data_IF_621863435275
#
_entry.id   IF_621863435275
#
_cell.length_a   1.000
_cell.length_b   1.000
_cell.length_c   1.000
_cell.angle_alpha   90.00
_cell.angle_beta   90.00
_cell.angle_gamma   90.00
#
_symmetry.space_group_name_H-M   'P 1'
#
loop_
_entity.id
_entity.type
_entity.pdbx_description
1 polymer ?
#
# COMPACT_ATOMS: atom_id res chain seq x y z
N UNK A 1 -24.97 54.39 -18.32
CA UNK A 1 -24.43 54.63 -16.97
C UNK A 1 -23.15 53.15 -16.55
N UNK A 2 -22.38 53.63 -16.83
CA UNK A 2 -21.11 54.27 -15.93
C UNK A 2 -20.81 53.74 -14.65
N UNK A 3 -20.02 53.69 -14.27
CA UNK A 3 -18.46 53.33 -14.04
C UNK A 3 -18.07 52.86 -12.81
N UNK A 4 -17.01 52.22 -13.68
CA UNK A 4 -15.49 51.60 -12.75
C UNK A 4 -14.83 52.83 -11.97
N UNK A 5 -14.48 52.56 -10.52
CA UNK A 5 -13.07 52.89 -10.23
C UNK A 5 -12.21 52.19 -9.19
N UNK A 6 -11.10 52.68 -9.66
CA UNK A 6 -9.94 51.94 -9.31
C UNK A 6 -8.82 52.93 -8.75
N UNK A 7 -7.79 52.70 -7.77
CA UNK A 7 -6.65 53.70 -7.52
C UNK A 7 -7.26 54.11 -6.24
N UNK A 8 -5.86 54.17 -5.08
CA UNK A 8 -4.18 54.03 -4.92
C UNK A 8 -4.22 54.32 -3.46
N UNK A 9 -3.45 53.40 -2.65
CA UNK A 9 -1.67 53.91 -2.89
C UNK A 9 -1.35 55.55 -1.97
N UNK A 10 -1.36 55.74 -0.63
CA UNK A 10 -0.44 56.01 -0.05
C UNK A 10 0.69 56.02 0.88
N UNK A 11 1.75 55.91 1.54
CA UNK A 11 3.08 55.93 1.33
C UNK A 11 3.13 56.88 2.53
N UNK A 12 3.51 56.78 3.60
CA UNK A 12 4.61 57.76 4.50
C UNK A 12 5.09 57.52 6.27
N UNK A 13 5.91 56.51 6.20
CA UNK A 13 7.25 56.93 6.77
C UNK A 13 7.42 57.59 8.03
N UNK A 14 9.02 57.27 8.90
CA UNK A 14 9.61 58.01 9.57
C UNK A 14 9.04 57.59 10.88
N UNK A 15 10.58 57.16 11.74
CA UNK A 15 11.90 57.05 11.46
C UNK A 15 12.45 57.43 13.51
N UNK A 16 13.53 56.61 14.14
CA UNK A 16 14.28 57.16 14.89
C UNK A 16 13.52 56.59 16.33
N UNK A 17 14.61 56.22 17.40
CA UNK A 17 15.93 55.65 17.63
C UNK A 17 16.70 55.03 18.85
N UNK A 18 17.06 54.63 18.48
CA UNK A 18 18.35 53.87 19.26
C UNK A 18 18.46 53.83 21.09
N UNK A 19 19.66 52.75 21.29
CA UNK A 19 20.35 52.88 22.14
C UNK A 19 19.57 51.29 23.38
N UNK A 20 20.13 49.72 23.65
CA UNK A 20 22.09 49.87 23.53
C UNK A 20 21.96 48.34 24.02
N UNK A 21 23.30 48.11 23.29
CA UNK A 21 23.92 46.62 23.86
C UNK A 21 24.36 47.05 25.33
N UNK A 22 24.54 45.75 25.96
CA UNK A 22 25.56 45.15 25.94
C UNK A 22 26.05 43.71 25.84
N UNK A 23 26.54 42.62 25.75
CA UNK A 23 27.85 41.48 26.34
C UNK A 23 27.23 40.31 26.86
N UNK A 24 27.10 39.30 26.15
CA UNK A 24 27.90 37.80 26.40
C UNK A 24 27.45 37.50 28.23
N UNK A 25 26.74 36.24 27.90
CA UNK A 25 26.87 35.36 28.96
C UNK A 25 27.33 33.49 28.58
N UNK A 26 28.29 33.18 28.22
CA UNK A 26 27.92 31.49 28.02
C UNK A 26 27.46 31.24 29.50
N UNK A 27 26.64 29.74 28.80
CA UNK A 27 25.97 29.18 30.03
C UNK A 27 26.03 27.93 29.15
N UNK A 28 27.13 27.07 29.58
CA UNK A 28 26.74 25.80 29.32
C UNK A 28 25.94 24.80 30.07
N UNK A 29 24.81 24.81 29.21
CA UNK A 29 24.08 23.72 29.79
C UNK A 29 24.46 22.57 29.58
N UNK A 30 24.44 21.84 30.41
CA UNK A 30 24.83 20.28 30.38
C UNK A 30 23.68 19.07 30.19
N UNK A 31 23.49 18.99 28.97
CA UNK A 31 22.14 18.49 28.18
C UNK A 31 21.97 17.25 28.34
N UNK A 32 21.97 16.45 29.32
CA UNK A 32 21.17 15.17 29.88
C UNK A 32 21.25 14.14 28.88
N UNK A 33 22.12 13.13 29.09
CA UNK A 33 21.85 12.33 28.30
C UNK A 33 20.53 11.36 27.57
N UNK A 34 19.29 12.07 26.98
CA UNK A 34 18.46 11.10 26.05
C UNK A 34 19.37 10.09 26.02
N UNK A 35 19.17 9.00 25.71
CA UNK A 35 19.23 7.36 25.13
C UNK A 35 18.60 7.67 24.00
N UNK A 36 19.04 8.49 22.73
CA UNK A 36 18.72 7.97 21.78
C UNK A 36 18.68 6.70 21.07
N UNK A 37 17.73 5.81 20.84
CA UNK A 37 18.00 4.36 20.04
C UNK A 37 18.14 5.27 19.05
N UNK A 38 19.09 5.44 18.27
CA UNK A 38 19.53 5.94 17.19
C UNK A 38 19.34 4.44 16.17
N UNK A 39 18.22 4.57 15.22
CA UNK A 39 17.88 4.02 14.31
C UNK A 39 19.39 3.84 13.11
N UNK A 40 20.46 3.04 13.39
CA UNK A 40 21.67 3.64 12.55
C UNK A 40 21.04 2.74 11.03
N UNK A 41 20.94 3.48 9.90
CA UNK A 41 20.60 3.00 8.55
C UNK A 41 20.94 1.83 8.66
N UNK A 42 20.45 0.62 7.69
CA UNK A 42 21.23 -0.92 7.63
C UNK A 42 22.19 -0.51 6.87
N UNK A 43 23.64 -1.01 6.99
CA UNK A 43 24.59 -0.81 5.86
C UNK A 43 24.28 -1.76 4.81
N UNK A 44 24.64 -1.63 4.04
CA UNK A 44 24.45 -2.14 2.82
C UNK A 44 25.23 -3.46 2.79
N UNK A 45 24.09 -4.06 3.51
CA UNK A 45 24.33 -5.80 3.20
C UNK A 45 24.46 -6.29 1.96
N UNK A 46 25.66 -6.90 1.94
CA UNK A 46 26.40 -7.87 0.78
C UNK A 46 25.46 -9.08 0.29
N UNK A 47 23.89 -9.28 0.64
CA UNK A 47 22.94 -10.22 0.26
C UNK A 47 21.98 -9.48 -0.09
N UNK A 48 21.17 -9.72 -1.23
CA UNK A 48 19.64 -9.23 -1.67
C UNK A 48 18.79 -9.36 -0.15
N UNK A 49 17.58 -8.26 0.06
CA UNK A 49 16.75 -8.39 0.89
C UNK A 49 16.13 -9.41 0.76
N UNK A 50 15.20 -10.24 1.72
CA UNK A 50 14.60 -11.10 1.85
C UNK A 50 13.26 -10.80 1.41
N UNK A 51 12.92 -9.37 1.58
CA UNK A 51 11.75 -8.75 1.73
C UNK A 51 11.96 -7.40 1.17
N UNK A 52 10.74 -6.73 0.85
CA UNK A 52 10.60 -5.24 0.49
C UNK A 52 9.21 -4.98 1.79
N UNK A 53 9.22 -4.02 2.15
CA UNK A 53 8.19 -3.29 3.22
C UNK A 53 8.10 -2.08 2.02
N UNK A 54 6.90 -2.25 1.82
CA UNK A 54 6.65 -0.77 1.02
C UNK A 54 5.05 -0.06 1.32
N UNK A 55 5.48 1.35 1.92
CA UNK A 55 4.61 2.17 2.30
C UNK A 55 4.12 3.26 1.68
N UNK A 56 2.92 3.50 1.53
CA UNK A 56 2.35 4.42 0.87
C UNK A 56 1.71 5.00 1.86
N UNK A 57 2.54 6.50 2.01
CA UNK A 57 1.56 7.57 3.02
C UNK A 57 1.43 9.06 2.02
N UNK A 58 0.47 9.74 2.42
CA UNK A 58 0.06 10.44 1.76
C UNK A 58 0.08 11.88 2.97
N UNK A 59 -0.73 11.27 4.39
CA UNK A 59 -0.98 12.68 5.13
C UNK A 59 -0.75 12.26 6.73
N UNK A 60 -0.58 10.91 6.78
CA UNK A 60 -0.73 9.81 8.24
C UNK A 60 0.77 10.73 8.91
N UNK A 61 0.49 10.26 10.17
CA UNK A 61 1.49 10.52 10.79
C UNK A 61 2.90 9.92 10.70
N UNK A 62 3.53 10.48 10.52
CA UNK A 62 5.26 9.70 10.05
C UNK A 62 5.47 9.13 11.20
N UNK A 63 5.62 10.10 12.56
CA UNK A 63 6.19 9.58 13.67
C UNK A 63 5.17 7.84 14.14
N UNK A 64 3.69 7.50 13.98
CA UNK A 64 2.92 6.81 14.33
C UNK A 64 3.49 5.36 13.06
N UNK A 65 3.57 6.14 11.80
CA UNK A 65 4.59 5.07 10.64
C UNK A 65 5.80 4.45 11.19
N UNK A 66 6.42 5.42 11.55
CA UNK A 66 8.42 4.85 12.56
C UNK A 66 7.83 3.68 13.21
N UNK A 67 7.09 4.01 14.43
CA UNK A 67 6.70 2.97 15.66
C UNK A 67 6.05 1.84 14.60
N UNK A 68 5.61 1.90 13.89
CA UNK A 68 4.81 0.59 13.39
C UNK A 68 5.92 -0.29 12.81
N UNK A 69 6.53 0.72 11.69
CA UNK A 69 7.77 -0.03 11.21
C UNK A 69 8.41 -1.41 12.32
N UNK A 70 8.91 -0.39 13.38
CA UNK A 70 9.93 -0.63 15.07
C UNK A 70 9.00 -2.22 15.17
N UNK A 71 7.42 -1.89 15.07
CA UNK A 71 6.87 -3.31 15.59
C UNK A 71 6.71 -4.65 14.49
N UNK A 72 6.67 -4.03 13.33
CA UNK A 72 6.97 -4.72 12.20
C UNK A 72 8.35 -5.67 12.44
N UNK A 73 9.38 -4.86 12.74
CA UNK A 73 10.24 -5.37 12.35
C UNK A 73 10.79 -6.07 13.70
N UNK A 74 10.31 -6.20 14.84
CA UNK A 74 10.17 -6.69 15.99
C UNK A 74 9.43 -8.53 16.10
N UNK A 75 8.81 -8.38 14.77
CA UNK A 75 8.25 -9.87 14.54
C UNK A 75 9.35 -10.55 13.69
N UNK A 76 9.61 -11.68 14.77
CA UNK A 76 11.17 -12.83 14.13
C UNK A 76 10.86 -13.02 12.73
N UNK A 77 9.72 -13.49 12.17
CA UNK A 77 9.52 -14.36 10.59
C UNK A 77 9.84 -13.04 9.67
N UNK A 78 9.45 -11.78 10.31
CA UNK A 78 9.83 -10.54 9.12
C UNK A 78 11.49 -10.27 9.59
N UNK A 79 11.67 -10.27 10.66
CA UNK A 79 13.07 -9.60 11.07
C UNK A 79 14.17 -10.51 10.03
N UNK A 80 14.03 -12.25 9.95
CA UNK A 80 14.59 -12.88 9.63
C UNK A 80 14.64 -12.85 8.17
N UNK A 81 13.91 -12.09 7.30
CA UNK A 81 13.67 -11.83 6.16
C UNK A 81 15.04 -10.84 5.53
N UNK A 82 15.19 -9.99 6.55
CA UNK A 82 16.20 -8.70 6.92
C UNK A 82 15.70 -7.59 5.73
N UNK A 83 14.68 -7.11 5.56
CA UNK A 83 13.54 -6.01 5.36
C UNK A 83 14.47 -5.39 4.85
N UNK A 84 14.17 -4.27 3.26
CA UNK A 84 14.19 -3.28 3.25
C UNK A 84 12.83 -2.65 2.75
N UNK A 85 13.03 -1.23 3.56
CA UNK A 85 11.95 -0.21 3.56
C UNK A 85 11.84 0.96 2.33
N UNK A 86 10.87 0.37 1.78
CA UNK A 86 10.62 1.74 1.10
C UNK A 86 9.54 2.75 1.13
N UNK A 87 9.45 3.81 1.08
CA UNK A 87 8.20 5.08 1.96
C UNK A 87 7.75 5.75 0.24
N UNK A 88 6.87 5.38 -0.46
CA UNK A 88 5.85 6.43 -1.48
C UNK A 88 5.52 7.74 -0.64
N UNK A 89 6.02 8.85 -0.93
CA UNK A 89 5.35 10.19 0.11
C UNK A 89 4.23 10.59 -1.53
N UNK A 90 3.30 10.32 -0.93
CA UNK A 90 2.20 11.35 -1.92
C UNK A 90 1.54 12.62 -1.35
N UNK A 91 1.82 12.84 -0.23
CA UNK A 91 2.29 14.56 0.82
C UNK A 91 2.47 15.25 -0.24
N UNK A 92 2.13 16.76 0.52
CA UNK A 92 3.13 17.77 -0.27
C UNK A 92 4.78 17.85 0.07
N UNK A 93 4.96 18.79 -0.93
CA UNK A 93 6.81 18.69 -0.83
C UNK A 93 7.30 18.85 0.59
N UNK A 94 6.66 20.11 1.67
CA UNK A 94 6.81 20.04 3.29
C UNK A 94 6.80 18.45 3.63
N UNK A 95 5.90 17.58 3.20
CA UNK A 95 5.50 16.62 3.88
C UNK A 95 6.82 15.37 3.69
N UNK A 96 6.98 15.35 2.58
CA UNK A 96 7.94 14.51 1.81
C UNK A 96 9.66 15.16 2.59
N UNK A 97 10.09 16.52 2.36
CA UNK A 97 10.88 16.89 3.41
C UNK A 97 11.69 16.17 4.91
N UNK A 98 9.92 16.56 5.39
CA UNK A 98 10.05 15.98 6.76
C UNK A 98 10.49 14.31 6.90
N UNK A 99 9.81 13.62 5.75
CA UNK A 99 9.80 11.95 5.70
C UNK A 99 11.41 12.06 5.42
N UNK A 100 12.44 12.28 4.88
CA UNK A 100 13.97 12.45 4.49
C UNK A 100 14.59 12.92 5.46
N UNK A 101 13.81 13.56 6.26
CA UNK A 101 14.74 14.13 7.60
C UNK A 101 14.77 12.63 8.47
N UNK A 102 13.94 12.30 8.53
CA UNK A 102 13.46 11.36 9.93
C UNK A 102 14.43 10.15 9.45
N UNK A 103 14.89 10.02 7.93
CA UNK A 103 15.60 8.68 7.81
C UNK A 103 15.56 7.02 7.96
N UNK A 104 13.95 7.00 8.40
CA UNK A 104 13.72 5.53 8.77
C UNK A 104 13.36 4.36 7.90
N UNK A 105 13.75 4.99 6.18
CA UNK A 105 13.39 3.98 5.41
C UNK A 105 14.71 4.07 4.46
N UNK A 106 14.64 2.99 3.65
CA UNK A 106 16.07 3.05 3.06
C UNK A 106 15.81 3.80 1.91
N UNK A 107 14.73 3.81 0.77
CA UNK A 107 14.65 4.77 0.03
C UNK A 107 13.08 5.40 0.03
N UNK A 108 12.92 6.60 -0.21
CA UNK A 108 11.72 7.82 -0.17
C UNK A 108 11.53 8.08 -1.33
N UNK A 109 10.51 7.85 -2.27
CA UNK A 109 10.23 8.50 -3.10
C UNK A 109 9.04 9.55 -3.07
N UNK A 110 9.19 10.63 -4.06
CA UNK A 110 7.86 11.41 -4.13
C UNK A 110 7.14 11.06 -5.39
N UNK A 111 5.94 10.73 -4.80
CA UNK A 111 4.48 9.68 -5.74
C UNK A 111 3.63 11.23 -6.07
N UNK A 112 2.63 11.05 -7.03
CA UNK A 112 1.46 12.01 -6.82
C UNK A 112 0.17 11.02 -6.35
N UNK A 113 -0.62 11.92 -5.75
CA UNK A 113 -1.32 11.15 -4.81
C UNK A 113 -2.41 10.32 -6.21
N UNK A 114 -2.56 9.48 -6.57
CA UNK A 114 -3.27 8.69 -7.67
C UNK A 114 -3.56 7.57 -7.09
N UNK A 115 -4.43 6.90 -7.35
CA UNK A 115 -4.70 5.57 -7.54
C UNK A 115 -4.82 4.71 -6.07
N UNK A 116 -4.50 5.61 -5.23
CA UNK A 116 -4.32 5.25 -3.31
C UNK A 116 -3.30 4.06 -3.33
N UNK A 117 -3.32 3.65 -2.60
CA UNK A 117 -2.16 2.55 -2.33
C UNK A 117 -1.74 1.42 -3.00
N UNK A 118 -3.10 1.05 -3.55
CA UNK A 118 -2.61 0.38 -5.05
C UNK A 118 -1.68 0.49 -6.08
N UNK A 119 -1.40 1.71 -6.69
CA UNK A 119 -1.09 2.47 -7.65
C UNK A 119 0.39 2.62 -7.40
N UNK A 120 0.80 2.70 -5.74
CA UNK A 120 2.17 2.71 -5.11
C UNK A 120 2.85 0.78 -5.12
N UNK A 121 1.65 0.12 -5.31
CA UNK A 121 2.67 -1.25 -5.27
C UNK A 121 2.47 -1.41 -6.47
N UNK A 122 2.00 -1.52 -7.86
CA UNK A 122 2.24 -1.98 -8.74
C UNK A 122 3.29 -1.13 -9.42
N UNK A 123 3.47 0.21 -8.88
CA UNK A 123 4.62 0.77 -9.48
C UNK A 123 6.26 0.59 -8.69
N UNK A 124 6.13 -0.17 -7.12
CA UNK A 124 6.82 -0.95 -6.76
C UNK A 124 7.34 -2.18 -7.91
N UNK A 125 6.12 -2.92 -7.78
CA UNK A 125 6.60 -4.22 -8.48
C UNK A 125 6.70 -3.75 -10.42
N UNK A 126 6.74 -3.13 -10.54
CA UNK A 126 7.31 -2.63 -12.29
C UNK A 126 8.74 -1.94 -11.81
N UNK A 127 8.72 -1.36 -10.94
CA UNK A 127 10.07 -0.48 -11.07
C UNK A 127 11.32 -1.55 -10.40
N UNK A 128 10.74 -2.58 -9.70
CA UNK A 128 11.63 -3.76 -9.44
C UNK A 128 11.43 -5.49 -9.85
N UNK A 129 11.00 -5.57 -10.46
CA UNK A 129 10.06 -6.41 -11.31
C UNK A 129 11.50 -7.82 -11.48
N UNK A 130 12.33 -7.60 -11.92
CA UNK A 130 13.30 -8.35 -12.32
C UNK A 130 14.44 -8.62 -11.44
N UNK A 131 14.53 -8.16 -9.59
CA UNK A 131 15.09 -8.29 -9.31
C UNK A 131 14.08 -7.78 -7.63
N UNK A 132 12.92 -8.18 -7.29
CA UNK A 132 11.63 -8.65 -6.88
C UNK A 132 12.64 -9.88 -5.59
N UNK A 133 12.64 -9.16 -4.19
CA UNK A 133 13.28 -10.20 -3.11
C UNK A 133 12.17 -10.84 -2.89
N UNK A 134 12.46 -11.88 -1.68
CA UNK A 134 11.55 -13.38 -1.70
C UNK A 134 10.31 -12.99 -1.31
N UNK A 135 9.88 -11.56 -0.76
CA UNK A 135 8.26 -11.40 -0.08
C UNK A 135 8.53 -10.36 -0.37
N UNK A 136 7.25 -9.38 -0.73
CA UNK A 136 6.97 -7.85 -0.60
C UNK A 136 5.66 -7.41 0.48
N UNK A 137 5.92 -6.87 1.22
CA UNK A 137 4.59 -6.61 2.10
C UNK A 137 4.06 -5.37 1.76
N UNK A 138 3.37 -5.02 1.18
CA UNK A 138 2.36 -3.49 0.72
C UNK A 138 1.55 -3.15 2.10
N UNK A 139 1.65 -2.25 2.23
CA UNK A 139 1.42 -1.03 3.80
C UNK A 139 1.43 -1.32 4.69
N UNK A 140 0.99 -0.82 5.49
CA UNK A 140 0.95 -0.82 7.25
C UNK A 140 -0.70 -0.51 7.42
N UNK A 141 -0.96 -0.91 7.91
CA UNK A 141 -2.22 -1.29 9.14
C UNK A 141 -1.52 -2.01 10.69
N UNK A 142 -2.35 -1.55 12.27
CA UNK A 142 -2.13 -2.00 12.94
C UNK A 142 -2.55 -3.34 13.58
N UNK A 143 -3.71 -3.84 12.88
CA UNK A 143 -4.08 -4.66 12.95
C UNK A 143 -3.79 -6.45 12.38
N UNK A 144 -2.51 -5.92 11.36
CA UNK A 144 -2.33 -6.84 10.79
C UNK A 144 -1.22 -7.61 11.26
N UNK A 145 -0.38 -6.72 12.37
CA UNK A 145 0.57 -7.43 12.89
C UNK A 145 0.64 -9.23 13.65
N UNK A 146 -0.34 -9.15 14.11
CA UNK A 146 -0.76 -10.74 14.75
C UNK A 146 -0.96 -11.32 13.23
N UNK A 147 -1.93 -11.30 12.37
CA UNK A 147 -1.54 -12.18 11.63
C UNK A 147 0.03 -12.28 11.15
N UNK A 148 0.42 -11.51 11.01
CA UNK A 148 2.50 -11.80 10.20
C UNK A 148 2.80 -12.62 11.48
N UNK A 149 2.75 -12.33 12.74
CA UNK A 149 3.36 -12.83 14.19
C UNK A 149 2.92 -14.30 13.91
N UNK A 150 1.64 -14.33 13.16
CA UNK A 150 1.10 -15.87 13.68
C UNK A 150 1.15 -16.72 11.68
N UNK A 151 0.62 -16.08 11.35
CA UNK A 151 0.84 -16.83 10.08
C UNK A 151 2.24 -16.69 8.58
N UNK A 152 2.86 -15.64 9.02
CA UNK A 152 4.00 -15.60 7.59
C UNK A 152 5.25 -16.05 8.10
N UNK A 153 5.53 -17.15 6.93
CA UNK A 153 6.43 -18.06 7.07
C UNK A 153 7.30 -18.04 5.75
N UNK A 154 8.66 -18.46 5.71
CA UNK A 154 9.31 -18.60 4.57
C UNK A 154 8.35 -19.33 3.20
N UNK A 155 7.66 -20.20 3.29
CA UNK A 155 6.45 -20.50 2.24
C UNK A 155 5.61 -19.94 2.14
N UNK A 156 4.85 -18.52 2.62
CA UNK A 156 4.19 -17.35 2.47
C UNK A 156 4.44 -17.51 0.46
N UNK A 157 3.08 -17.71 -0.08
CA UNK A 157 3.49 -17.14 -1.18
C UNK A 157 2.18 -16.06 -1.80
N UNK A 158 0.98 -16.00 -0.65
CA UNK A 158 -0.13 -15.00 -0.84
C UNK A 158 -0.71 -15.02 0.18
N UNK A 159 -0.64 -13.44 1.23
CA UNK A 159 -1.31 -13.64 2.72
C UNK A 159 -2.38 -12.78 2.48
N UNK A 160 -3.84 -11.94 2.79
CA UNK A 160 -4.37 -11.61 3.17
C UNK A 160 -3.89 -10.79 4.49
N UNK A 161 -3.66 -9.38 4.81
CA UNK A 161 -3.70 -9.01 6.17
C UNK A 161 -4.37 -8.17 6.66
N UNK A 162 -5.92 -7.63 5.59
CA UNK A 162 -6.57 -7.44 6.03
C UNK A 162 -7.71 -8.30 5.91
N UNK A 163 -8.69 -7.55 5.41
CA UNK A 163 -10.40 -8.20 5.08
C UNK A 163 -9.98 -8.86 4.06
N UNK A 164 -10.06 -10.29 4.65
CA UNK A 164 -10.82 -11.61 3.79
C UNK A 164 -12.18 -11.89 3.09
N UNK A 165 -12.67 -11.66 1.95
CA UNK A 165 -14.28 -12.00 1.81
C UNK A 165 -14.47 -12.82 0.54
N UNK A 166 -15.20 -13.38 0.40
CA UNK A 166 -16.19 -13.94 -0.77
C UNK A 166 -16.52 -12.43 -1.76
N UNK A 167 -15.52 -12.55 -2.63
CA UNK A 167 -16.20 -11.44 -4.32
C UNK A 167 -16.77 -12.33 -4.97
N UNK A 168 -17.47 -12.03 -5.73
CA UNK A 168 -17.75 -12.21 -6.85
C UNK A 168 -17.47 -10.76 -8.07
N UNK A 169 -17.63 -11.43 -9.27
CA UNK A 169 -16.80 -10.41 -10.24
C UNK A 169 -18.05 -9.64 -10.85
N UNK A 170 -19.49 -10.04 -10.56
CA UNK A 170 -20.54 -8.40 -10.55
C UNK A 170 -20.25 -7.47 -9.34
N UNK A 171 -18.94 -7.63 -8.28
CA UNK A 171 -18.32 -6.57 -7.55
C UNK A 171 -19.29 -6.85 -5.93
N UNK A 172 -20.10 -7.46 -6.45
CA UNK A 172 -20.75 -8.63 -4.56
C UNK A 172 -19.72 -8.62 -3.84
N UNK A 173 -19.00 -8.36 -2.24
CA UNK A 173 -18.83 -8.99 -1.66
C UNK A 173 -19.67 -9.13 -0.27
N UNK A 174 -19.46 -10.02 0.69
CA UNK A 174 -20.19 -10.25 1.63
C UNK A 174 -20.03 -9.85 3.06
N UNK A 175 -18.59 -8.98 2.79
CA UNK A 175 -18.66 -8.08 3.80
C UNK A 175 -19.83 -6.86 3.90
N UNK A 176 -20.16 -6.54 2.69
CA UNK A 176 -21.40 -5.36 2.81
C UNK A 176 -22.45 -5.74 2.03
N UNK A 177 -23.14 -6.44 2.27
CA UNK A 177 -24.38 -7.25 1.49
C UNK A 177 -25.85 -6.02 1.29
N UNK A 178 -25.48 -5.15 1.77
CA UNK A 178 -26.20 -3.67 1.76
C UNK A 178 -25.68 -2.56 0.78
N UNK A 179 -24.38 -2.89 0.11
CA UNK A 179 -23.80 -2.26 -0.53
C UNK A 179 -24.35 -2.84 -2.03
N UNK A 180 -24.89 -3.55 -2.31
CA UNK A 180 -25.42 -4.20 -3.33
C UNK A 180 -24.22 -4.60 -4.09
N UNK A 181 -24.71 -5.62 -5.38
CA UNK A 181 -23.84 -5.76 -6.46
C UNK A 181 -23.24 -4.68 -6.74
N UNK A 182 -22.00 -4.66 -5.92
CA UNK A 182 -21.36 -3.28 -6.21
C UNK A 182 -19.78 -3.03 -7.16
N UNK A 183 -20.69 -2.40 -7.93
CA UNK A 183 -19.54 -1.52 -9.21
C UNK A 183 -17.94 -1.47 -9.56
N UNK A 184 -17.85 -2.67 -9.61
CA UNK A 184 -15.97 -3.15 -9.72
C UNK A 184 -16.36 -4.45 -10.99
N UNK A 185 -17.67 -3.83 -11.97
CA UNK A 185 -17.29 -4.29 -13.50
C UNK A 185 -15.56 -4.88 -14.14
N UNK A 186 -14.96 -3.87 -13.78
CA UNK A 186 -13.35 -4.14 -14.20
C UNK A 186 -12.53 -5.45 -13.43
N UNK A 187 -13.07 -6.01 -12.45
CA UNK A 187 -12.59 -6.91 -11.86
C UNK A 187 -12.64 -8.63 -12.60
N UNK A 188 -13.71 -8.01 -13.75
CA UNK A 188 -13.78 -9.50 -14.67
C UNK A 188 -12.91 -9.02 -15.44
N UNK A 189 -12.27 -8.05 -16.13
CA UNK A 189 -11.01 -7.63 -16.93
C UNK A 189 -9.85 -8.06 -16.55
N UNK A 190 -9.94 -7.36 -15.47
CA UNK A 190 -8.73 -7.56 -14.34
C UNK A 190 -8.63 -9.02 -14.56
N UNK A 191 -9.67 -10.19 -13.86
CA UNK A 191 -9.32 -11.78 -13.76
C UNK A 191 -8.66 -11.88 -15.08
N UNK A 192 -9.67 -12.07 -16.32
CA UNK A 192 -9.77 -12.49 -17.34
C UNK A 192 -7.99 -12.27 -17.92
N UNK A 193 -7.43 -11.05 -17.42
CA UNK A 193 -6.18 -10.79 -17.92
C UNK A 193 -5.01 -11.31 -17.06
N UNK A 194 -5.43 -11.89 -15.88
CA UNK A 194 -4.68 -12.48 -14.87
C UNK A 194 -4.60 -13.82 -14.97
N UNK A 195 -6.02 -14.64 -15.27
CA UNK A 195 -6.42 -15.93 -15.20
C UNK A 195 -6.10 -16.79 -17.02
N UNK A 196 -6.54 -15.67 -17.93
CA UNK A 196 -6.89 -16.41 -19.24
C UNK A 196 -8.11 -16.83 -19.18
N UNK A 197 -8.93 -16.85 -18.27
CA UNK A 197 -10.13 -17.65 -17.98
C UNK A 197 -11.59 -16.18 -17.60
N UNK A 198 -12.71 -16.97 -17.79
CA UNK A 198 -13.63 -15.72 -17.37
C UNK A 198 -13.70 -15.92 -16.05
N UNK A 199 -14.17 -14.89 -15.41
CA UNK A 199 -13.98 -15.00 -13.97
C UNK A 199 -15.06 -15.85 -13.36
N UNK A 200 -15.02 -16.89 -12.07
CA UNK A 200 -15.72 -17.67 -11.50
C UNK A 200 -16.86 -16.31 -10.82
N UNK A 201 -18.00 -17.24 -10.18
CA UNK A 201 -18.91 -16.53 -9.54
C UNK A 201 -18.49 -16.30 -8.27
N UNK A 202 -17.42 -16.99 -7.32
CA UNK A 202 -16.79 -16.32 -6.39
C UNK A 202 -15.38 -16.86 -6.10
N UNK A 203 -15.16 -16.26 -5.38
CA UNK A 203 -13.56 -16.17 -5.04
C UNK A 203 -13.09 -15.80 -4.03
N UNK A 204 -12.18 -15.92 -3.27
CA UNK A 204 -11.20 -15.03 -1.95
C UNK A 204 -10.72 -14.15 -2.67
N UNK A 205 -10.71 -12.77 -1.91
CA UNK A 205 -10.49 -11.39 -2.11
C UNK A 205 -9.89 -10.91 -1.26
N UNK A 206 -8.36 -10.54 -1.20
CA UNK A 206 -7.69 -9.47 -0.57
C UNK A 206 -8.93 -8.02 -0.09
N UNK A 207 -9.83 -7.83 0.59
CA UNK A 207 -10.78 -6.67 0.08
C UNK A 207 -10.25 -5.44 -0.35
N UNK A 208 -9.37 -5.16 0.87
CA UNK A 208 -8.67 -3.77 1.11
C UNK A 208 -7.67 -4.06 0.70
N UNK A 209 -7.14 -5.11 -0.04
CA UNK A 209 -5.50 -5.00 -0.93
C UNK A 209 -4.38 -4.77 -0.17
N UNK A 210 -4.55 -5.23 1.02
CA UNK A 210 -3.21 -5.44 2.19
C UNK A 210 -3.28 -7.09 2.41
N UNK A 211 -1.90 -7.15 2.20
CA UNK A 211 -1.39 -8.99 1.53
C UNK A 211 -0.03 -8.61 1.70
N UNK A 212 0.68 -10.53 2.03
CA UNK A 212 1.92 -10.01 1.40
C UNK A 212 2.15 -10.81 0.25
N UNK A 213 3.05 -10.89 -0.83
CA UNK A 213 3.75 -11.81 -1.89
C UNK A 213 4.59 -12.11 -1.89
N UNK A 214 4.99 -13.21 -2.35
CA UNK A 214 5.93 -14.07 -2.45
C UNK A 214 6.57 -13.38 -4.32
N UNK A 215 7.86 -13.67 -4.29
CA UNK A 215 8.40 -13.02 -5.46
C UNK A 215 7.62 -14.21 -6.69
N UNK A 216 7.53 -15.62 -6.54
CA UNK A 216 7.07 -16.61 -6.66
C UNK A 216 5.87 -16.41 -7.81
N UNK A 217 4.42 -15.97 -6.73
CA UNK A 217 3.65 -15.24 -7.25
C UNK A 217 3.23 -13.93 -7.78
N UNK A 218 3.88 -12.83 -7.79
CA UNK A 218 4.13 -12.29 -8.22
C UNK A 218 4.97 -12.25 -9.80
N UNK A 219 5.43 -13.21 -10.22
CA UNK A 219 6.22 -13.96 -11.14
C UNK A 219 5.04 -14.36 -12.10
N UNK A 220 3.78 -14.59 -11.54
CA UNK A 220 3.37 -15.52 -12.42
C UNK A 220 2.32 -14.81 -13.47
N UNK A 221 2.73 -13.24 -13.17
CA UNK A 221 2.31 -12.34 -14.34
C UNK A 221 2.93 -11.72 -14.88
N UNK A 222 3.36 -11.50 -16.15
CA UNK A 222 4.20 -10.77 -16.78
C UNK A 222 4.10 -9.14 -16.39
N UNK A 223 5.71 -8.81 -16.34
CA UNK A 223 5.89 -7.17 -16.41
C UNK A 223 4.92 -6.05 -17.30
N UNK A 224 4.65 -6.47 -18.64
CA UNK A 224 3.65 -6.08 -19.06
C UNK A 224 2.68 -6.13 -18.71
N UNK A 225 1.81 -6.88 -17.49
CA UNK A 225 0.57 -7.21 -17.30
C UNK A 225 0.52 -6.17 -16.25
N UNK A 226 1.59 -5.65 -15.40
CA UNK A 226 1.77 -4.91 -14.00
C UNK A 226 2.00 -3.52 -14.84
N UNK A 227 2.66 -3.12 -16.21
CA UNK A 227 2.95 -2.11 -16.67
C UNK A 227 1.43 -1.26 -17.32
N UNK A 228 0.63 -2.57 -17.80
CA UNK A 228 -0.61 -2.33 -18.02
C UNK A 228 -1.93 -1.68 -17.18
N UNK A 229 -1.36 -2.03 -15.97
CA UNK A 229 -2.09 -2.42 -15.39
C UNK A 229 -1.80 -0.85 -14.22
N UNK A 230 -0.93 -0.94 -14.32
CA UNK A 230 -0.37 1.06 -13.44
C UNK A 230 -0.52 1.83 -14.93
N UNK A 231 -0.71 1.92 -15.52
CA UNK A 231 -0.89 2.35 -16.88
C UNK A 231 -2.58 3.32 -16.44
N UNK A 232 -3.36 2.15 -16.36
CA UNK A 232 -4.76 2.45 -16.07
C UNK A 232 -4.89 3.53 -14.98
N UNK A 233 -4.09 3.70 -13.90
CA UNK A 233 -3.73 4.50 -12.59
C UNK A 233 -3.16 6.07 -13.47
N UNK A 234 -2.30 5.64 -13.86
CA UNK A 234 -1.28 7.13 -14.55
C UNK A 234 -2.09 7.59 -15.79
N UNK A 235 -3.07 7.01 -16.20
CA UNK A 235 -3.74 7.72 -17.73
C UNK A 235 -4.04 8.91 -17.27
N UNK A 236 -4.05 10.07 -18.61
CA UNK A 236 -4.61 10.87 -18.17
C UNK A 236 -6.18 11.16 -18.14
N UNK A 237 -6.85 12.33 -16.93
CA UNK A 237 -8.00 12.62 -16.87
C UNK A 237 -9.33 12.34 -18.31
N UNK A 238 -8.68 12.76 -18.95
CA UNK A 238 -9.54 12.89 -20.06
C UNK A 238 -9.41 11.38 -21.25
N UNK A 239 -9.06 10.81 -20.79
CA UNK A 239 -8.63 9.72 -21.53
C UNK A 239 -10.19 8.60 -21.48
N UNK A 240 -10.15 7.71 -22.12
CA UNK A 240 -11.73 7.16 -22.26
C UNK A 240 -11.79 6.39 -21.15
N UNK A 241 -11.08 5.40 -21.05
CA UNK A 241 -10.87 4.48 -19.77
C UNK A 241 -10.87 5.24 -17.94
N UNK A 242 -10.59 6.58 -18.02
CA UNK A 242 -10.96 7.14 -17.08
C UNK A 242 -12.22 8.01 -17.02
N UNK A 243 -12.48 8.88 -18.32
CA UNK A 243 -13.60 10.09 -18.29
C UNK A 243 -15.09 9.06 -18.36
N UNK A 244 -15.00 7.53 -18.46
CA UNK A 244 -16.29 6.48 -18.26
C UNK A 244 -15.94 6.19 -16.74
N UNK A 245 -15.52 6.47 -15.61
CA UNK A 245 -15.14 5.51 -14.53
C UNK A 245 -16.26 5.65 -13.95
N UNK A 246 -17.12 6.65 -14.34
CA UNK A 246 -18.67 6.24 -13.86
C UNK A 246 -19.41 5.15 -14.31
N UNK A 247 -19.11 4.77 -15.60
CA UNK A 247 -19.99 3.82 -16.38
C UNK A 247 -19.50 2.62 -15.64
N UNK A 248 -18.42 2.44 -14.91
CA UNK A 248 -17.86 1.29 -14.40
C UNK A 248 -18.01 1.42 -12.99
N UNK A 249 -18.62 2.59 -12.21
CA UNK A 249 -19.62 2.70 -11.18
C UNK A 249 -20.76 2.08 -11.20
N UNK A 250 -21.35 1.10 -10.33
CA UNK A 250 -22.80 0.63 -10.08
C UNK A 250 -23.57 1.83 -9.79
N UNK A 251 -24.77 2.30 -10.82
CA UNK A 251 -25.84 2.99 -10.02
C UNK A 251 -25.98 2.81 -8.62
N UNK A 252 -25.87 2.16 -7.75
CA UNK A 252 -26.20 2.12 -6.70
C UNK A 252 -24.79 1.74 -5.40
N UNK A 253 -23.34 1.88 -6.40
CA UNK A 253 -22.17 2.13 -5.66
C UNK A 253 -22.30 3.43 -4.38
N UNK A 254 -21.86 2.72 -3.20
CA UNK A 254 -21.97 4.21 -2.07
C UNK A 254 -20.65 4.96 -2.14
N UNK A 255 -19.13 3.74 -3.27
CA UNK A 255 -18.03 4.42 -3.18
C UNK A 255 -18.65 6.12 -3.10
N UNK A 256 -17.88 6.73 -2.69
CA UNK A 256 -17.66 8.64 -3.06
C UNK A 256 -17.14 8.65 -4.43
N UNK A 257 -17.63 9.72 -4.59
CA UNK A 257 -17.32 10.02 -6.19
C UNK A 257 -15.88 9.98 -6.52
N UNK A 258 -15.24 11.08 -5.06
CA UNK A 258 -13.81 11.43 -5.38
C UNK A 258 -13.02 10.20 -5.43
N UNK A 259 -13.06 8.72 -4.88
CA UNK A 259 -12.19 7.87 -4.58
C UNK A 259 -12.48 6.96 -5.88
N UNK A 260 -11.03 6.53 -6.44
CA UNK A 260 -10.72 6.03 -7.55
C UNK A 260 -11.61 4.48 -7.62
N UNK A 261 -12.36 4.19 -8.27
CA UNK A 261 -12.98 3.16 -8.49
C UNK A 261 -11.95 1.56 -8.75
N UNK A 262 -10.99 2.45 -9.95
CA UNK A 262 -10.26 1.40 -10.10
C UNK A 262 -8.90 1.15 -9.07
N UNK A 263 -8.82 1.40 -7.91
CA UNK A 263 -7.96 1.51 -6.54
C UNK A 263 -8.79 0.44 -6.35
N UNK A 264 -10.32 0.48 -5.98
CA UNK A 264 -10.81 -0.56 -5.20
C UNK A 264 -11.35 -1.72 -6.18
N UNK A 265 -11.05 -2.20 -7.28
CA UNK A 265 -11.15 -2.98 -8.57
C UNK A 265 -9.80 -3.62 -8.05
N UNK A 266 -8.35 -2.89 -7.54
CA UNK A 266 -7.02 -3.31 -8.08
C UNK A 266 -6.79 -4.34 -6.44
N UNK A 267 -7.49 -3.51 -5.11
CA UNK A 267 -7.57 -4.02 -4.19
C UNK A 267 -8.28 -5.60 -3.67
N UNK A 268 -8.82 -6.04 -5.02
CA UNK A 268 -9.56 -7.33 -5.07
C UNK A 268 -9.23 -8.14 -6.21
N UNK A 269 -8.36 -7.52 -6.56
CA UNK A 269 -7.99 -8.36 -8.04
C UNK A 269 -6.68 -9.27 -7.51
N UNK A 270 -5.93 -8.77 -6.34
CA UNK A 270 -4.38 -9.39 -6.24
C UNK A 270 -4.46 -10.88 -5.98
N UNK A 271 -5.39 -11.29 -5.95
CA UNK A 271 -5.98 -13.04 -5.37
C UNK A 271 -5.91 -13.29 -7.20
N UNK A 272 -6.20 -12.86 -8.01
CA UNK A 272 -6.35 -13.31 -9.63
C UNK A 272 -4.64 -12.84 -9.91
N UNK A 273 -4.24 -12.11 -9.52
CA UNK A 273 -3.01 -11.72 -10.27
C UNK A 273 -2.12 -12.75 -9.26
N UNK A 274 -2.21 -12.94 -8.11
CA UNK A 274 -1.51 -14.03 -7.26
C UNK A 274 -1.43 -15.77 -7.44
N UNK A 275 -2.60 -15.86 -8.09
CA UNK A 275 -3.45 -17.61 -8.62
C UNK A 275 -3.57 -17.69 -6.84
N UNK A 276 -4.47 -17.12 -5.89
CA UNK A 276 -5.07 -16.92 -4.43
C UNK A 276 -5.96 -17.08 -4.70
N UNK A 277 -7.04 -18.06 -5.05
CA UNK A 277 -8.09 -17.76 -5.59
C UNK A 277 -9.56 -18.64 -4.39
N UNK A 278 -8.47 -19.71 -4.25
CA UNK A 278 -9.34 -20.20 -3.43
C UNK A 278 -10.92 -19.57 -2.66
N UNK A 279 -12.27 -20.36 -2.95
CA UNK A 279 -13.23 -19.40 -1.61
C UNK A 279 -12.95 -19.49 -0.63
N UNK A 280 -12.23 -20.89 -0.18
CA UNK A 280 -12.42 -21.57 1.15
C UNK A 280 -11.48 -20.25 2.07
N UNK A 281 -10.48 -19.70 1.35
CA UNK A 281 -9.55 -19.04 2.18
C UNK A 281 -10.27 -18.10 2.35
N UNK A 282 -11.48 -17.07 2.02
CA UNK A 282 -12.38 -16.12 2.74
C UNK A 282 -13.26 -16.71 3.97
N UNK A 283 -13.78 -18.64 4.07
CA UNK A 283 -14.53 -19.14 4.83
C UNK A 283 -13.32 -18.78 6.11
N UNK A 284 -12.50 -19.33 5.61
CA UNK A 284 -11.72 -19.90 6.99
C UNK A 284 -11.12 -18.87 7.98
N UNK A 285 -11.10 -17.92 7.18
CA UNK A 285 -10.14 -16.91 7.64
C UNK A 285 -10.43 -15.68 8.61
N UNK A 286 -12.06 -15.63 8.52
CA UNK A 286 -12.69 -14.22 8.76
C UNK A 286 -12.28 -14.04 10.56
N UNK A 287 -11.25 -14.86 11.54
CA UNK A 287 -11.31 -14.88 12.59
C UNK A 287 -10.14 -13.96 12.81
N UNK A 288 -9.50 -13.25 13.81
CA UNK A 288 -8.75 -12.92 14.53
C UNK A 288 -8.20 -14.00 15.47
N UNK A 289 -6.50 -14.82 14.86
CA UNK A 289 -6.58 -15.54 15.64
C UNK A 289 -6.83 -15.59 17.54
N UNK A 290 -7.40 -15.21 18.24
CA UNK A 290 -7.44 -14.52 19.79
C UNK A 290 -7.46 -15.99 20.63
N UNK A 291 -7.71 -17.28 20.00
CA UNK A 291 -7.09 -18.49 20.57
C UNK A 291 -6.25 -19.58 20.41
N UNK A 292 -6.22 -19.89 22.01
CA UNK A 292 -4.71 -20.97 21.52
C UNK A 292 -5.07 -22.11 20.33
N UNK A 293 -5.95 -22.51 19.95
CA UNK A 293 -5.77 -23.20 18.59
C UNK A 293 -6.09 -22.72 17.41
N UNK A 294 -4.54 -22.78 16.72
CA UNK A 294 -4.73 -21.73 15.48
C UNK A 294 -4.50 -22.81 14.08
N UNK A 295 -4.70 -24.22 14.98
CA UNK A 295 -4.96 -25.19 13.92
C UNK A 295 -5.74 -24.31 12.22
N UNK A 296 -4.65 -25.29 11.27
CA UNK A 296 -5.51 -25.26 10.30
C UNK A 296 -5.45 -23.85 9.54
N UNK A 297 -4.89 -22.65 9.93
CA UNK A 297 -4.34 -21.31 9.82
C UNK A 297 -3.44 -20.97 8.53
N UNK A 298 -2.80 -22.08 8.17
CA UNK A 298 -2.13 -22.89 6.72
C UNK A 298 -3.34 -22.35 5.86
N UNK A 299 -4.69 -23.04 6.08
CA UNK A 299 -5.15 -22.80 5.32
C UNK A 299 -5.60 -21.09 4.79
N UNK A 300 -5.53 -20.30 5.48
CA UNK A 300 -5.59 -18.91 5.55
C UNK A 300 -4.77 -17.46 4.33
N UNK A 301 -3.69 -18.81 3.75
CA UNK A 301 -2.82 -18.39 2.73
C UNK A 301 -2.42 -19.24 1.71
N UNK A 302 -2.06 -18.81 0.61
CA UNK A 302 -1.81 -19.48 -0.64
C UNK A 302 -0.76 -19.50 -0.23
N UNK A 303 0.36 -21.07 0.05
CA UNK A 303 1.32 -21.21 0.25
C UNK A 303 2.00 -21.61 -1.57
N UNK A 304 3.28 -21.19 -0.96
CA UNK A 304 4.24 -21.65 -2.50
C UNK A 304 5.11 -23.26 -1.89
N UNK A 305 3.85 -23.81 -2.56
CA UNK A 305 4.71 -25.78 -2.59
C UNK A 305 5.90 -25.91 -2.91
N UNK A 306 6.67 -26.53 -2.93
CA UNK A 306 7.98 -26.93 -3.87
C UNK A 306 7.18 -27.57 -4.99
N UNK A 307 6.07 -27.14 -5.07
CA UNK A 307 5.53 -28.18 -6.73
C UNK A 307 4.35 -27.35 -7.10
N UNK A 308 4.46 -26.74 -8.52
CA UNK A 308 3.02 -26.14 -8.83
C UNK A 308 1.50 -27.35 -8.62
N UNK A 309 0.66 -26.54 -7.45
CA UNK A 309 -0.42 -27.24 -7.98
C UNK A 309 -1.02 -27.57 -9.61
N UNK A 310 -1.27 -28.43 -9.95
CA UNK A 310 -1.78 -28.61 -11.30
C UNK A 310 -2.91 -27.79 -11.20
N UNK A 311 -3.26 -26.73 -11.83
CA UNK A 311 -4.33 -25.71 -12.08
C UNK A 311 -3.67 -24.42 -12.29
N UNK A 312 -3.65 -24.83 -13.97
CA UNK A 312 -3.53 -23.85 -15.10
C UNK A 312 -2.25 -22.59 -15.19
N UNK A 313 -1.91 -23.24 -15.78
CA UNK A 313 -0.12 -22.37 -16.28
C UNK A 313 -1.12 -20.89 -16.47
N UNK A 314 -0.61 -19.76 -16.08
CA UNK A 314 -0.80 -18.70 -16.79
C UNK A 314 -0.16 -18.27 -18.53
N UNK A 315 -1.09 -17.96 -19.08
CA UNK A 315 -0.47 -17.65 -20.60
C UNK A 315 0.60 -16.66 -20.42
#
# INVERSE_FOLDING_TARGET
MAAREVAALTFLAAVCLLCAAPAAAWSSSTTAHRHSLAFTAPEAASHAPGMHIVISMYQEDIMQVQQYLQRLLSIHSVAATRPRIFLYVKGGPEFFARARELSFAHEIHEVPNIGREQETYLRHVVAHYERLPQHALPNYEENMLSRLQTLFGPRTGAMGLGLTAVCTCEGHSQLWPEWGAGGFIRLREVWALAQGTLCPHEFACFHNGFLVASRARLHLQTKKLYEYLLGLFTTSADHPLRVNEFLYKHHTSNIPEEWPTFGHVMERSWNALLNCTDVNIAYSCSAVCEQEDCTGLEHCQCLDEGSPHDGVAPI
#
